data_IF_387330095225
#
_entry.id   IF_387330095225
#
_cell.length_a   1.000
_cell.length_b   1.000
_cell.length_c   1.000
_cell.angle_alpha   90.00
_cell.angle_beta   90.00
_cell.angle_gamma   90.00
#
_symmetry.space_group_name_H-M   'P 1'
#
loop_
_entity.id
_entity.type
_entity.pdbx_description
1 polymer ?
#
# COMPACT_ATOMS: atom_id res chain seq x y z
N UNK A 1 -17.34 9.21 4.28
CA UNK A 1 -16.37 8.06 4.08
C UNK A 1 -15.43 8.86 2.78
N UNK A 2 -15.40 9.24 2.07
CA UNK A 2 -14.01 10.07 1.45
C UNK A 2 -13.23 10.93 2.33
N UNK A 3 -13.24 11.74 3.11
CA UNK A 3 -12.83 12.45 4.30
C UNK A 3 -11.69 11.35 4.94
N UNK A 4 -12.13 10.45 5.28
CA UNK A 4 -11.95 9.37 5.94
C UNK A 4 -11.13 8.27 5.57
N UNK A 5 -10.88 7.93 4.36
CA UNK A 5 -10.40 7.39 3.92
C UNK A 5 -8.48 8.34 3.31
N UNK A 6 -8.89 9.25 3.16
CA UNK A 6 -7.63 10.54 3.04
C UNK A 6 -7.07 10.61 4.18
N UNK A 7 -7.55 10.79 5.63
CA UNK A 7 -7.12 10.17 6.79
C UNK A 7 -5.87 8.89 7.20
N UNK A 8 -6.79 7.80 6.52
CA UNK A 8 -6.35 6.87 6.63
C UNK A 8 -4.56 6.52 6.28
N UNK A 9 -5.06 7.27 5.04
CA UNK A 9 -3.51 7.03 3.89
C UNK A 9 -2.58 8.52 4.65
N UNK A 10 -3.15 9.52 5.48
CA UNK A 10 -2.35 9.95 5.95
C UNK A 10 -1.57 9.10 7.23
N UNK A 11 -2.06 8.43 7.73
CA UNK A 11 -1.58 7.66 8.75
C UNK A 11 -0.80 6.73 8.69
N UNK A 12 -0.80 5.74 7.35
CA UNK A 12 0.05 4.86 7.06
C UNK A 12 1.24 5.47 6.29
N UNK A 13 1.42 6.97 5.67
CA UNK A 13 2.73 7.46 5.19
C UNK A 13 3.48 7.94 5.91
N UNK A 14 3.32 8.42 7.66
CA UNK A 14 3.39 8.84 8.62
C UNK A 14 4.07 7.88 9.53
N UNK A 15 3.32 6.61 9.75
CA UNK A 15 4.02 5.27 10.30
C UNK A 15 5.21 4.54 9.33
N UNK A 16 5.01 4.80 7.96
CA UNK A 16 5.70 4.41 6.84
C UNK A 16 7.15 5.22 7.39
N UNK A 17 7.09 6.19 7.41
CA UNK A 17 8.00 7.19 7.27
C UNK A 17 8.91 7.24 8.95
N UNK A 18 8.21 7.52 10.02
CA UNK A 18 8.66 6.87 11.45
C UNK A 18 9.55 6.17 11.15
N UNK A 19 8.79 4.79 10.76
CA UNK A 19 9.54 3.11 10.68
C UNK A 19 11.17 3.35 10.30
N UNK A 20 11.24 4.36 8.70
CA UNK A 20 11.69 4.89 8.16
C UNK A 20 13.13 5.45 8.84
N UNK A 21 12.61 6.35 10.45
CA UNK A 21 13.52 7.49 10.69
C UNK A 21 14.16 6.57 12.18
N UNK A 22 13.54 5.29 12.76
CA UNK A 22 13.66 4.48 13.71
C UNK A 22 15.10 3.68 13.31
N UNK A 23 15.60 3.73 11.96
CA UNK A 23 16.76 2.98 11.59
C UNK A 23 18.27 4.02 11.29
N UNK A 24 19.16 3.40 12.23
CA UNK A 24 20.12 4.23 12.20
C UNK A 24 20.86 3.41 10.92
N UNK A 25 21.10 2.20 10.33
CA UNK A 25 21.26 1.62 9.35
C UNK A 25 20.20 1.15 8.68
N UNK A 26 19.62 1.02 7.04
CA UNK A 26 18.91 -0.08 6.81
C UNK A 26 19.02 -1.17 6.15
N UNK A 27 19.01 -2.20 7.40
CA UNK A 27 18.81 -3.72 7.10
C UNK A 27 17.70 -4.05 6.43
N UNK A 28 17.38 -3.95 5.17
CA UNK A 28 16.53 -4.23 4.23
C UNK A 28 15.31 -5.10 4.43
N UNK A 29 15.93 -6.52 5.64
CA UNK A 29 14.87 -7.86 6.07
C UNK A 29 13.94 -7.23 7.31
N UNK A 30 14.61 -6.30 8.03
CA UNK A 30 13.65 -5.63 9.53
C UNK A 30 12.70 -4.68 8.93
N UNK A 31 13.25 -3.93 8.16
CA UNK A 31 12.55 -3.06 7.48
C UNK A 31 11.52 -3.79 6.89
N UNK A 32 11.50 -4.23 5.54
CA UNK A 32 10.50 -5.05 4.92
C UNK A 32 9.35 -5.67 5.85
N UNK A 33 10.01 -6.10 6.95
CA UNK A 33 8.86 -6.93 7.64
C UNK A 33 7.73 -5.52 8.35
N UNK A 34 8.28 -4.91 9.15
CA UNK A 34 7.81 -3.90 9.73
C UNK A 34 6.98 -3.06 8.46
N UNK A 35 7.21 -2.66 7.61
CA UNK A 35 6.76 -2.06 6.76
C UNK A 35 5.73 -3.00 5.91
N UNK A 36 5.60 -3.98 5.48
CA UNK A 36 4.72 -5.44 5.42
C UNK A 36 3.63 -5.27 6.00
N UNK A 37 4.16 -5.13 7.45
CA UNK A 37 2.87 -5.30 8.84
C UNK A 37 1.62 -3.87 8.61
N UNK A 38 2.56 -2.99 8.94
CA UNK A 38 1.85 -1.98 8.31
C UNK A 38 0.93 -1.82 7.08
N UNK A 39 1.13 -2.00 6.12
CA UNK A 39 0.91 -2.28 4.62
C UNK A 39 -0.67 -3.16 4.46
N UNK A 40 -0.34 -4.38 5.33
CA UNK A 40 -1.49 -5.12 5.29
C UNK A 40 -2.39 -4.79 6.44
N UNK A 41 -2.21 -3.91 7.25
CA UNK A 41 -3.05 -3.67 7.97
C UNK A 41 -3.68 -2.32 7.86
N UNK A 42 -3.26 -1.40 6.79
CA UNK A 42 -4.01 -0.45 5.87
C UNK A 42 -4.77 -1.38 4.68
N UNK A 43 -4.16 -2.36 4.55
CA UNK A 43 -5.28 -3.40 3.04
C UNK A 43 -6.39 -3.74 3.90
N UNK A 44 -6.43 -4.37 4.80
CA UNK A 44 -7.18 -4.52 5.74
C UNK A 44 -8.31 -3.52 5.88
N UNK A 45 -8.15 -2.28 6.54
CA UNK A 45 -8.53 -1.59 6.68
C UNK A 45 -9.53 -0.89 5.47
N UNK A 46 -8.81 -0.74 4.57
CA UNK A 46 -9.30 -0.52 2.87
C UNK A 46 -10.72 -1.63 2.95
N UNK A 47 -10.30 -3.16 2.75
CA UNK A 47 -11.11 -3.86 2.43
C UNK A 47 -12.57 -3.68 3.22
N UNK A 48 -12.12 -3.27 4.76
CA UNK A 48 -13.53 -3.42 5.24
C UNK A 48 -14.13 -1.95 4.63
N UNK A 49 -13.84 -1.15 4.56
CA UNK A 49 -14.66 0.30 3.99
C UNK A 49 -15.13 -0.08 2.58
N UNK A 50 -14.35 -0.82 2.11
CA UNK A 50 -14.95 -1.39 0.37
C UNK A 50 -16.68 -1.94 0.80
N UNK A 51 -16.23 -3.22 1.73
CA UNK A 51 -17.08 -4.24 1.91
C UNK A 51 -18.39 -3.76 2.68
N UNK A 52 -18.23 -2.90 3.56
CA UNK A 52 -19.20 -2.59 5.07
C UNK A 52 -19.62 -0.84 4.28
N UNK A 53 -18.96 0.43 4.12
CA UNK A 53 -19.27 1.48 3.70
C UNK A 53 -19.53 1.39 2.18
N UNK A 54 -19.49 0.75 1.46
CA UNK A 54 -20.18 0.70 -0.02
C UNK A 54 -19.07 1.61 -0.51
N UNK A 55 -17.78 1.52 -0.42
CA UNK A 55 -16.72 2.55 -0.86
C UNK A 55 -16.24 1.77 -2.24
N UNK A 56 -16.38 2.74 -3.70
CA UNK A 56 -16.09 1.77 -4.87
C UNK A 56 -14.56 2.17 -4.99
N UNK A 57 -13.43 2.88 -4.08
CA UNK A 57 -12.14 3.12 -4.66
C UNK A 57 -11.87 4.17 -5.42
N UNK A 58 -13.17 5.40 -5.36
CA UNK A 58 -13.07 7.14 -5.68
C UNK A 58 -12.98 7.56 -4.60
N UNK A 59 -11.73 8.50 -4.58
CA UNK A 59 -11.57 9.62 -3.42
C UNK A 59 -12.00 10.90 -4.01
N UNK A 60 -12.06 10.91 -5.19
CA UNK A 60 -12.59 12.58 -6.13
C UNK A 60 -13.96 12.00 -6.88
N UNK A 61 -15.12 13.23 -6.96
CA UNK A 61 -15.87 12.95 -7.97
C UNK A 61 -15.55 13.12 -9.17
N UNK A 62 -14.81 13.23 -9.75
CA UNK A 62 -14.40 13.24 -10.83
C UNK A 62 -13.39 11.87 -11.48
N UNK A 63 -13.84 11.02 -12.51
CA UNK A 63 -13.84 9.67 -13.16
C UNK A 63 -11.91 9.61 -13.71
N UNK A 64 -11.37 9.40 -11.90
CA UNK A 64 -9.82 9.75 -12.58
C UNK A 64 -9.32 8.28 -12.47
N UNK A 65 -8.85 7.82 -14.03
CA UNK A 65 -8.18 6.63 -14.53
C UNK A 65 -7.13 5.85 -13.45
N UNK A 66 -6.16 6.46 -12.85
CA UNK A 66 -5.63 6.41 -11.88
C UNK A 66 -5.58 6.52 -10.46
N UNK A 67 -7.07 5.84 -10.28
CA UNK A 67 -7.31 5.81 -8.61
C UNK A 67 -6.36 5.38 -7.46
N UNK A 68 -5.63 5.82 -6.55
CA UNK A 68 -4.89 5.74 -5.69
C UNK A 68 -5.05 3.95 -5.26
N UNK A 69 -6.24 3.55 -5.71
CA UNK A 69 -6.08 1.67 -5.08
C UNK A 69 -5.91 1.27 -6.60
N UNK A 70 -6.07 1.87 -7.33
CA UNK A 70 -6.12 1.00 -8.86
C UNK A 70 -3.90 1.48 -9.02
N UNK A 71 -3.70 2.67 -8.38
CA UNK A 71 -1.79 2.53 -8.39
C UNK A 71 -1.38 1.73 -7.57
N UNK A 72 -2.05 1.37 -6.37
CA UNK A 72 -1.27 0.40 -5.46
C UNK A 72 -1.48 -0.49 -6.15
N UNK A 73 -2.62 -1.34 -6.55
CA UNK A 73 -2.76 -2.59 -6.82
C UNK A 73 -1.68 -2.93 -8.53
N UNK A 74 -1.88 -1.89 -9.21
CA UNK A 74 -0.66 -1.96 -10.22
C UNK A 74 0.82 -1.79 -9.57
N UNK A 75 1.23 -1.35 -8.82
CA UNK A 75 2.63 -1.50 -7.92
C UNK A 75 2.63 -2.68 -7.61
N UNK A 76 1.77 -3.48 -6.59
CA UNK A 76 1.74 -4.53 -5.81
C UNK A 76 2.04 -5.58 -6.92
N UNK A 77 1.57 -4.98 -8.34
CA UNK A 77 1.44 -6.58 -9.08
C UNK A 77 2.44 -6.29 -9.99
N UNK A 78 3.44 -5.25 -10.39
CA UNK A 78 4.52 -4.76 -11.09
C UNK A 78 5.74 -5.31 -9.78
N UNK A 79 5.92 -5.27 -8.61
CA UNK A 79 6.67 -6.18 -7.37
C UNK A 79 6.72 -7.22 -7.23
N UNK A 80 5.68 -8.02 -7.43
CA UNK A 80 5.14 -8.96 -7.12
C UNK A 80 5.92 -10.07 -8.64
N UNK A 81 5.10 -9.25 -9.75
CA UNK A 81 5.63 -10.21 -11.35
C UNK A 81 6.66 -10.16 -11.56
N UNK A 82 7.29 -8.61 -11.44
CA UNK A 82 8.91 -8.59 -12.09
C UNK A 82 9.90 -9.24 -10.88
N UNK A 83 9.84 -9.05 -9.71
CA UNK A 83 10.61 -9.88 -9.01
C UNK A 83 10.76 -10.95 -8.88
N UNK A 84 9.23 -11.68 -9.13
CA UNK A 84 8.86 -13.37 -9.76
C UNK A 84 9.84 -13.89 -10.90
N UNK A 85 9.75 -13.01 -12.38
CA UNK A 85 10.39 -13.46 -13.62
C UNK A 85 12.17 -13.31 -13.20
N UNK A 86 12.76 -12.60 -12.37
CA UNK A 86 13.83 -12.27 -11.82
C UNK A 86 14.59 -13.45 -11.34
N UNK A 87 13.78 -14.35 -10.99
CA UNK A 87 14.18 -15.70 -9.89
C UNK A 87 14.06 -17.00 -10.96
N UNK A 88 13.60 -17.31 -11.96
CA UNK A 88 14.15 -18.00 -13.35
C UNK A 88 15.49 -17.91 -13.59
N UNK A 89 16.32 -18.97 -13.71
CA UNK A 89 17.39 -18.50 -14.34
C UNK A 89 17.18 -18.91 -16.11
N UNK A 90 17.99 -17.84 -16.40
CA UNK A 90 17.94 -18.31 -18.18
C UNK A 90 19.22 -19.93 -18.03
N UNK A 91 18.87 -20.55 -17.89
CA UNK A 91 19.52 -21.97 -18.09
C UNK A 91 18.56 -22.92 -18.24
#
# INVERSE_FOLDING_TARGET
>A
VKKSIKNIRGNVSEKLWEITKDFDVLIRKNWTEQALSELKKFEDCLLKKMEKEGWDGSEEEDDIQWTFAGALFYSIIVITTIEGITSEPFL
#
